data_IF_150483305098
#
_entry.id   IF_150483305098
#
_cell.length_a   1.000
_cell.length_b   1.000
_cell.length_c   1.000
_cell.angle_alpha   90.00
_cell.angle_beta   90.00
_cell.angle_gamma   90.00
#
_symmetry.space_group_name_H-M   'P 1'
#
loop_
_entity.id
_entity.type
_entity.pdbx_description
1 polymer ?
#
# COMPACT_ATOMS: atom_id res chain seq x y z
N UNK A 1 11.37 -32.36 16.17
CA UNK A 1 11.11 -30.97 16.83
C UNK A 1 11.53 -29.62 16.61
N UNK A 2 12.80 -30.03 15.71
CA UNK A 2 13.28 -28.52 14.75
C UNK A 2 12.60 -28.54 13.25
N UNK A 3 11.77 -29.70 13.11
CA UNK A 3 11.33 -30.07 12.02
C UNK A 3 9.88 -29.10 12.07
N UNK A 4 9.63 -29.40 12.91
CA UNK A 4 8.44 -28.39 13.48
C UNK A 4 8.13 -26.78 13.31
N UNK A 5 9.70 -26.68 13.74
CA UNK A 5 10.24 -25.06 13.95
C UNK A 5 10.24 -24.79 12.56
N UNK A 6 10.70 -25.33 11.66
CA UNK A 6 11.49 -25.26 10.67
C UNK A 6 9.63 -24.89 10.01
N UNK A 7 9.40 -26.11 9.84
CA UNK A 7 7.58 -25.77 9.26
C UNK A 7 6.92 -24.30 9.67
N UNK A 8 7.09 -23.84 10.65
CA UNK A 8 6.48 -22.74 11.24
C UNK A 8 6.86 -21.77 11.13
N UNK A 9 8.53 -21.83 10.92
CA UNK A 9 8.84 -20.29 10.13
C UNK A 9 8.54 -20.14 8.86
N UNK A 10 8.35 -20.47 8.07
CA UNK A 10 8.17 -20.78 7.01
C UNK A 10 6.11 -20.34 6.73
N UNK A 11 5.70 -21.06 7.92
CA UNK A 11 4.04 -20.47 7.43
C UNK A 11 3.85 -19.46 7.89
N UNK A 12 4.85 -18.57 8.56
CA UNK A 12 4.80 -17.94 9.28
C UNK A 12 4.81 -16.03 8.91
N UNK A 13 5.44 -16.55 7.07
CA UNK A 13 6.16 -16.05 6.53
C UNK A 13 4.48 -15.51 5.76
N UNK A 14 4.57 -14.26 6.07
CA UNK A 14 3.10 -13.08 4.92
C UNK A 14 3.40 -12.44 4.07
N UNK A 15 3.48 -12.61 3.22
CA UNK A 15 3.16 -11.54 2.19
C UNK A 15 2.50 -10.11 2.09
N UNK A 16 1.78 -10.59 3.27
CA UNK A 16 0.50 -9.28 3.12
C UNK A 16 0.68 -8.65 4.45
N UNK A 17 1.90 -7.48 4.27
CA UNK A 17 2.29 -7.47 5.61
C UNK A 17 2.58 -5.51 5.65
N UNK A 18 2.36 -5.25 6.71
CA UNK A 18 2.75 -3.52 6.71
C UNK A 18 3.79 -2.99 6.04
N UNK A 19 3.51 -2.18 5.35
CA UNK A 19 5.02 -1.67 4.49
C UNK A 19 5.08 -2.27 2.98
N UNK A 20 3.79 -3.53 2.86
CA UNK A 20 3.97 -3.80 1.27
C UNK A 20 3.26 -3.25 0.37
N UNK A 21 3.63 -3.00 -0.54
CA UNK A 21 3.07 -2.36 -1.45
C UNK A 21 2.07 -3.69 -2.20
N UNK A 22 0.67 -3.03 -2.86
CA UNK A 22 -0.48 -3.62 -3.02
C UNK A 22 -1.62 -3.49 -4.24
N UNK A 23 -2.14 -4.18 -4.62
CA UNK A 23 -3.32 -3.80 -5.69
C UNK A 23 -4.16 -4.28 -4.99
N UNK A 24 -5.51 -3.71 -4.68
CA UNK A 24 -6.84 -3.78 -4.19
C UNK A 24 -8.22 -3.79 -5.09
N UNK A 25 -8.79 -4.63 -5.08
CA UNK A 25 -10.00 -4.67 -6.07
C UNK A 25 -10.83 -4.80 -4.84
N UNK A 26 -12.05 -3.79 -5.12
CA UNK A 26 -12.80 -3.68 -3.79
C UNK A 26 -14.17 -3.62 -5.03
N UNK A 27 -15.12 -4.69 -4.31
CA UNK A 27 -16.65 -4.47 -5.08
C UNK A 27 -17.71 -3.77 -4.25
N UNK A 28 -18.53 -3.67 -5.18
CA UNK A 28 -20.00 -2.71 -4.75
C UNK A 28 -19.61 -1.53 -4.00
N UNK A 29 -19.39 -0.57 -4.93
CA UNK A 29 -19.18 -0.71 -6.16
C UNK A 29 -17.71 -1.16 -6.48
N UNK A 30 -17.31 -1.22 -7.58
CA UNK A 30 -16.06 -1.76 -7.83
C UNK A 30 -14.84 -0.90 -7.99
N UNK A 31 -14.13 -0.96 -7.20
CA UNK A 31 -13.07 0.00 -7.35
C UNK A 31 -11.34 -0.52 -6.94
N UNK A 32 -10.43 0.14 -7.34
CA UNK A 32 -8.94 -0.32 -7.39
C UNK A 32 -8.02 0.85 -7.35
N UNK A 33 -7.58 0.63 -6.41
CA UNK A 33 -6.17 0.74 -5.23
C UNK A 33 -5.13 0.52 -5.22
N UNK A 34 -4.16 1.39 -5.49
CA UNK A 34 -2.41 1.04 -5.54
C UNK A 34 -2.15 1.75 -4.32
N UNK A 35 -1.17 0.97 -3.38
CA UNK A 35 -0.53 1.54 -1.92
C UNK A 35 -0.30 0.82 -1.06
N UNK A 36 0.70 1.51 0.11
CA UNK A 36 1.02 0.43 0.88
C UNK A 36 0.20 0.28 2.03
N UNK A 37 0.30 -1.67 2.83
CA UNK A 37 -0.70 -2.10 3.76
C UNK A 37 0.09 -1.10 5.20
N UNK A 38 -1.27 -0.82 5.27
CA UNK A 38 -0.78 -0.05 7.08
C UNK A 38 -1.07 -0.54 8.13
N UNK A 39 -2.05 -1.86 8.10
CA UNK A 39 -2.50 -3.14 8.48
C UNK A 39 -3.51 -3.95 8.30
N UNK A 40 -3.51 -5.02 8.37
CA UNK A 40 -4.65 -6.06 7.42
C UNK A 40 -5.42 -6.71 8.75
N UNK A 41 -6.39 -6.35 9.48
CA UNK A 41 -7.23 -7.11 10.77
C UNK A 41 -8.16 -8.25 9.91
N UNK A 42 -9.29 -8.44 10.68
CA UNK A 42 -9.86 -9.45 10.38
C UNK A 42 -11.22 -8.48 9.62
N UNK A 43 -11.19 -7.43 10.27
CA UNK A 43 -12.34 -6.60 9.90
C UNK A 43 -11.99 -5.37 8.97
N UNK A 44 -10.59 -5.66 8.29
CA UNK A 44 -10.38 -4.60 6.95
C UNK A 44 -8.95 -4.48 7.03
N UNK A 45 -8.83 -3.59 5.56
CA UNK A 45 -7.36 -2.79 5.88
C UNK A 45 -7.59 -1.92 5.67
N UNK A 46 -6.16 -0.99 6.28
CA UNK A 46 -5.85 0.16 6.56
C UNK A 46 -4.53 0.52 5.40
N UNK A 47 -4.68 1.43 4.33
CA UNK A 47 -4.22 1.29 3.28
C UNK A 47 -4.09 3.22 3.12
N UNK A 48 -2.23 2.91 2.55
CA UNK A 48 -2.14 4.79 2.36
C UNK A 48 -1.70 4.39 0.50
N UNK A 49 -2.40 5.17 -0.14
CA UNK A 49 -2.43 5.57 -1.39
C UNK A 49 -3.25 6.10 -2.42
N UNK A 50 -3.58 5.84 -3.42
CA UNK A 50 -4.47 6.49 -4.33
C UNK A 50 -5.12 5.13 -5.26
N UNK A 51 -6.54 5.95 -5.65
CA UNK A 51 -7.03 5.32 -6.89
C UNK A 51 -6.49 5.03 -8.15
N UNK A 52 -6.42 3.88 -8.46
CA UNK A 52 -5.23 3.43 -9.49
C UNK A 52 -5.40 4.19 -10.91
N UNK A 53 -6.69 4.76 -10.98
CA UNK A 53 -6.48 5.99 -11.81
C UNK A 53 -5.76 7.17 -11.53
N UNK A 54 -5.17 7.52 -10.63
CA UNK A 54 -4.97 8.51 -10.25
C UNK A 54 -2.77 8.22 -10.07
N UNK A 55 -2.41 7.35 -10.19
CA UNK A 55 -1.56 6.51 -10.08
C UNK A 55 -0.39 7.89 -10.97
N UNK A 56 -0.45 7.77 -11.85
CA UNK A 56 0.62 9.20 -13.34
C UNK A 56 0.02 10.13 -12.52
N UNK A 57 -0.55 10.91 -12.48
CA UNK A 57 -0.74 12.16 -11.36
C UNK A 57 0.10 12.23 -10.16
N UNK A 58 0.35 10.92 -9.04
CA UNK A 58 0.66 10.92 -8.24
C UNK A 58 2.26 10.87 -7.79
N UNK A 59 3.02 9.55 -9.35
CA UNK A 59 3.95 10.21 -9.90
C UNK A 59 4.53 11.08 -10.06
N UNK A 60 4.13 12.25 -11.07
CA UNK A 60 3.92 13.79 -11.61
C UNK A 60 4.14 14.43 -10.76
N UNK A 61 3.23 14.66 -9.43
CA UNK A 61 3.42 15.21 -8.74
C UNK A 61 5.04 14.82 -7.50
N UNK A 62 5.42 13.95 -7.22
CA UNK A 62 6.33 13.26 -6.69
C UNK A 62 7.25 13.71 -7.25
N UNK A 63 7.78 13.46 -8.77
CA UNK A 63 8.77 13.74 -9.38
C UNK A 63 9.00 15.43 -9.84
N UNK A 64 8.04 15.75 -9.22
CA UNK A 64 8.34 17.08 -10.00
C UNK A 64 8.19 18.59 -8.43
N UNK A 65 8.46 17.38 -7.13
CA UNK A 65 8.69 18.14 -5.96
C UNK A 65 7.24 19.09 -5.56
N UNK A 66 6.23 18.52 -5.94
CA UNK A 66 4.91 19.10 -5.65
C UNK A 66 4.50 18.65 -4.76
N UNK A 67 3.35 19.49 -3.96
CA UNK A 67 2.79 18.48 -3.20
C UNK A 67 1.66 17.57 -3.20
N UNK A 68 1.66 16.66 -2.65
CA UNK A 68 0.32 15.83 -3.23
C UNK A 68 -0.29 15.08 -1.87
N UNK A 69 -1.28 14.48 -1.92
CA UNK A 69 -1.68 13.95 -0.79
C UNK A 69 -2.25 12.52 -1.05
N UNK A 70 -2.10 11.36 -0.93
CA UNK A 70 -2.52 9.63 -1.13
C UNK A 70 -3.42 10.01 0.21
N UNK A 71 -4.25 8.68 0.02
CA UNK A 71 -4.99 8.75 1.13
C UNK A 71 -4.79 7.80 2.13
N UNK A 72 -5.38 7.81 3.40
CA UNK A 72 -5.26 7.16 4.25
C UNK A 72 -6.76 6.57 4.64
N UNK A 73 -6.99 5.11 3.42
CA UNK A 73 -7.99 4.71 4.01
C UNK A 73 -8.46 3.63 4.60
N UNK A 74 -9.49 3.47 5.01
CA UNK A 74 -10.12 1.53 5.91
C UNK A 74 -10.80 1.14 5.09
N UNK A 75 -10.65 0.32 4.03
CA UNK A 75 -11.18 -0.98 3.68
C UNK A 75 -11.85 -2.21 4.18
N UNK A 76 -13.19 -1.85 4.38
CA UNK A 76 -13.86 -2.77 5.60
C UNK A 76 -13.51 -4.44 4.35
N UNK A 77 -13.77 -5.75 4.87
CA UNK A 77 -13.16 -6.73 4.36
C UNK A 77 -14.43 -7.21 3.56
N UNK A 78 -15.64 -7.11 3.78
CA UNK A 78 -16.73 -7.06 2.68
C UNK A 78 -16.26 -6.90 1.79
N UNK A 79 -15.67 -5.50 1.66
CA UNK A 79 -15.98 -4.83 0.57
C UNK A 79 -14.44 -5.19 -0.80
N UNK A 80 -13.31 -6.04 -0.06
CA UNK A 80 -12.79 -6.96 -0.41
C UNK A 80 -12.34 -8.22 -1.41
N UNK A 81 -12.37 -7.79 -2.56
CA UNK A 81 -12.55 -8.83 -3.14
C UNK A 81 -11.01 -9.90 -3.56
N UNK A 82 -10.20 -8.58 -3.76
CA UNK A 82 -8.55 -9.25 -4.16
C UNK A 82 -7.63 -8.01 -3.44
N UNK A 83 -6.69 -9.02 -3.40
CA UNK A 83 -5.76 -7.94 -2.62
C UNK A 83 -4.37 -8.83 -3.41
N UNK A 84 -3.27 -8.07 -4.03
CA UNK A 84 -2.61 -8.51 -4.86
C UNK A 84 -1.18 -8.02 -4.61
N UNK A 85 0.16 -8.50 -4.76
CA UNK A 85 1.29 -7.61 -4.54
C UNK A 85 1.74 -7.63 -5.70
N UNK A 86 2.13 -6.11 -5.78
CA UNK A 86 2.47 -5.11 -6.59
C UNK A 86 3.78 -5.90 -7.46
N UNK A 87 3.95 -6.53 -8.10
CA UNK A 87 5.06 -6.81 -8.80
C UNK A 87 5.10 -6.86 -10.34
N UNK A 88 6.13 -7.07 -10.89
CA UNK A 88 6.56 -7.58 -12.37
C UNK A 88 5.93 -8.73 -13.23
N UNK A 89 5.38 -8.27 -14.03
CA UNK A 89 4.48 -9.84 -14.68
C UNK A 89 5.74 -9.68 -16.37
N UNK A 90 6.22 -10.97 -16.19
CA UNK A 90 7.27 -10.94 -16.99
C UNK A 90 8.29 -9.67 -17.52
N UNK A 91 8.07 -9.17 -18.24
CA UNK A 91 8.84 -7.89 -18.70
C UNK A 91 7.93 -6.14 -18.46
N UNK A 92 6.47 -6.67 -18.00
CA UNK A 92 5.88 -5.50 -17.41
C UNK A 92 6.42 -5.28 -16.03
N UNK A 93 6.92 -4.09 -15.97
CA UNK A 93 7.01 -3.49 -14.35
C UNK A 93 6.01 -3.27 -13.67
N UNK A 94 6.01 -3.87 -12.52
CA UNK A 94 5.39 -3.56 -11.35
C UNK A 94 4.84 -1.57 -11.05
N UNK A 95 3.84 -1.35 -10.86
CA UNK A 95 3.85 0.40 -10.42
C UNK A 95 4.55 0.51 -9.60
N UNK A 96 5.18 0.11 -8.65
CA UNK A 96 6.30 0.33 -7.67
C UNK A 96 7.47 0.44 -8.50
N UNK A 97 8.05 -0.50 -9.59
CA UNK A 97 8.97 -0.08 -10.48
C UNK A 97 8.70 1.10 -10.90
N UNK A 98 7.84 1.35 -11.51
CA UNK A 98 8.12 2.31 -12.56
C UNK A 98 7.57 3.80 -11.73
N UNK A 99 7.35 3.94 -10.33
CA UNK A 99 7.37 5.13 -9.70
C UNK A 99 8.58 5.13 -9.30
N UNK A 100 9.70 4.61 -9.14
CA UNK A 100 11.12 4.19 -8.60
C UNK A 100 11.82 4.94 -9.55
N UNK A 101 11.42 4.27 -10.90
CA UNK A 101 11.97 5.10 -12.32
C UNK A 101 11.80 5.81 -12.60
N UNK A 102 10.79 6.86 -12.49
CA UNK A 102 10.28 8.23 -12.81
C UNK A 102 10.29 9.28 -11.44
N UNK A 103 10.47 8.60 -10.25
CA UNK A 103 10.97 9.49 -9.25
C UNK A 103 11.93 9.74 -8.67
N UNK A 104 13.12 8.01 -8.86
CA UNK A 104 14.20 7.92 -8.07
C UNK A 104 13.72 7.43 -6.61
N UNK A 105 12.57 7.53 -5.84
CA UNK A 105 12.00 7.07 -4.61
C UNK A 105 11.75 5.57 -4.36
N UNK A 106 12.02 5.40 -3.24
CA UNK A 106 10.59 4.01 -3.29
C UNK A 106 9.66 4.20 -2.53
N UNK A 107 8.69 3.73 -3.36
CA UNK A 107 7.21 4.22 -3.08
C UNK A 107 6.60 3.91 -1.37
N UNK A 108 6.59 2.81 -1.16
CA UNK A 108 6.64 2.63 0.62
C UNK A 108 7.04 3.67 1.05
N UNK A 109 8.30 3.80 1.63
CA UNK A 109 8.62 4.70 2.26
C UNK A 109 7.85 6.19 1.90
N UNK A 110 7.82 6.21 0.66
CA UNK A 110 7.13 8.14 0.52
C UNK A 110 5.62 7.90 0.78
N UNK A 111 4.98 6.93 0.56
CA UNK A 111 3.54 6.46 0.85
C UNK A 111 3.35 6.54 2.99
N UNK A 112 4.19 6.25 3.37
CA UNK A 112 4.30 5.68 4.93
C UNK A 112 4.97 6.94 5.69
N UNK A 113 5.28 7.44 5.14
CA UNK A 113 5.72 8.83 5.08
C UNK A 113 4.89 10.17 5.48
N UNK A 114 3.48 10.11 4.80
CA UNK A 114 2.41 10.73 4.81
C UNK A 114 1.48 10.31 5.68
N UNK A 115 1.78 8.72 5.73
CA UNK A 115 0.49 8.33 6.60
C UNK A 115 0.55 8.17 7.94
N UNK A 116 1.91 8.96 8.48
CA UNK A 116 2.51 9.14 9.92
C UNK A 116 1.82 10.12 10.52
N UNK A 117 0.74 10.16 10.93
CA UNK A 117 0.18 10.96 11.64
C UNK A 117 1.05 11.80 13.10
N UNK A 118 1.37 12.68 13.07
CA UNK A 118 2.10 12.83 14.31
C UNK A 118 1.20 13.46 15.36
N UNK A 119 0.95 12.35 16.75
CA UNK A 119 -0.06 12.21 17.39
C UNK A 119 -0.25 13.77 18.06
N UNK A 120 1.00 14.78 18.16
CA UNK A 120 1.00 16.41 18.36
C UNK A 120 -0.23 16.78 17.89
N UNK A 121 -0.36 16.68 16.52
CA UNK A 121 -1.30 17.42 15.56
C UNK A 121 -2.66 16.98 15.57
N UNK A 122 -2.94 15.39 16.40
CA UNK A 122 -4.38 14.74 16.70
C UNK A 122 -4.85 15.39 17.73
N UNK A 123 -3.78 15.63 18.80
CA UNK A 123 -3.88 16.37 19.97
C UNK A 123 -4.31 17.81 19.78
N UNK A 124 -3.76 18.13 19.31
CA UNK A 124 -4.16 19.91 18.95
C UNK A 124 -5.54 19.97 18.14
N UNK A 125 -5.95 19.37 17.32
CA UNK A 125 -7.23 19.36 16.33
C UNK A 125 -8.19 19.06 18.07
N UNK A 126 -7.58 19.06 19.18
CA UNK A 126 -8.97 18.92 19.89
C UNK A 126 -9.15 19.62 21.05
#
# INVERSE_FOLDING_TARGET
>A
MEIGNQSDGIARIDPFRPGVMVLVTLGNPREKFWGAILSLTTQGLSLCGVELASFDDLVSLVKDGEPFSPGVVFLPMHRLERMELDLPDGSIPSLSQRFTTKTGLNPAEVLIRHAAIDPQSLGASQ
#
